data_IF_252422934699
#
_entry.id   IF_252422934699
#
_cell.length_a   1.000
_cell.length_b   1.000
_cell.length_c   1.000
_cell.angle_alpha   90.00
_cell.angle_beta   90.00
_cell.angle_gamma   90.00
#
_symmetry.space_group_name_H-M   'P 1'
#
loop_
_entity.id
_entity.type
_entity.pdbx_description
1 polymer ?
#
# COMPACT_ATOMS: atom_id res chain seq x y z
N UNK A 1 -18.63 11.79 1.03
CA UNK A 1 -17.66 11.10 0.11
C UNK A 1 -16.78 11.75 -0.55
N UNK A 2 -16.35 13.21 -0.33
CA UNK A 2 -15.51 13.93 -0.79
C UNK A 2 -14.22 13.47 0.12
N UNK A 3 -14.30 13.39 1.67
CA UNK A 3 -13.34 13.71 2.61
C UNK A 3 -12.86 11.98 2.28
N UNK A 4 -13.34 10.92 2.07
CA UNK A 4 -12.71 9.74 1.85
C UNK A 4 -11.98 9.51 0.36
N UNK A 5 -12.08 9.66 -0.46
CA UNK A 5 -11.45 10.24 -1.62
C UNK A 5 -10.11 10.93 -1.89
N UNK A 6 -10.49 11.95 -0.93
CA UNK A 6 -9.06 12.99 -0.59
C UNK A 6 -8.26 12.20 0.40
N UNK A 7 -8.46 11.65 1.73
CA UNK A 7 -8.07 10.55 2.10
C UNK A 7 -6.90 9.83 1.30
N UNK A 8 -7.62 9.04 0.72
CA UNK A 8 -7.12 7.88 -0.14
C UNK A 8 -6.12 8.68 -1.35
N UNK A 9 -6.31 9.44 -1.92
CA UNK A 9 -5.78 9.97 -3.02
C UNK A 9 -4.15 10.41 -2.21
N UNK A 10 -4.16 11.05 -1.11
CA UNK A 10 -3.22 11.42 -0.16
C UNK A 10 -2.24 10.57 0.08
N UNK A 11 -2.36 9.51 0.69
CA UNK A 11 -2.31 8.07 0.81
C UNK A 11 -1.55 7.60 -0.40
N UNK A 12 -2.04 7.74 -1.62
CA UNK A 12 -1.78 7.17 -2.98
C UNK A 12 -0.15 8.02 -3.62
N UNK A 13 -0.56 9.32 -3.39
CA UNK A 13 0.50 10.35 -3.52
C UNK A 13 1.68 9.92 -2.41
N UNK A 14 1.83 9.90 -1.08
CA UNK A 14 2.96 9.30 -0.22
C UNK A 14 3.22 8.26 -0.57
N UNK A 15 2.87 7.22 -1.07
CA UNK A 15 3.15 5.97 -1.51
C UNK A 15 3.83 6.12 -2.50
N UNK A 16 3.45 6.57 -3.86
CA UNK A 16 3.97 6.75 -5.14
C UNK A 16 5.44 7.46 -5.42
N UNK A 17 5.41 8.64 -4.07
CA UNK A 17 6.78 9.27 -3.82
C UNK A 17 7.62 8.58 -3.04
N UNK A 18 7.28 8.01 -2.26
CA UNK A 18 8.30 6.95 -1.20
C UNK A 18 8.77 6.19 -1.97
N UNK A 19 7.91 5.57 -3.12
CA UNK A 19 8.59 4.72 -4.44
C UNK A 19 9.75 5.19 -5.35
N UNK A 20 9.49 6.20 -5.53
CA UNK A 20 9.98 7.03 -6.55
C UNK A 20 11.26 7.59 -5.79
N UNK A 21 11.03 7.95 -4.55
CA UNK A 21 12.13 8.21 -3.74
C UNK A 21 13.46 7.30 -3.76
N UNK A 22 12.95 6.23 -3.62
CA UNK A 22 13.53 4.72 -3.68
C UNK A 22 14.14 4.12 -4.60
N UNK A 23 13.72 4.68 -5.55
CA UNK A 23 14.48 4.25 -6.87
C UNK A 23 14.97 4.73 -7.38
N UNK A 24 15.20 6.06 -6.89
CA UNK A 24 15.89 7.37 -7.14
C UNK A 24 17.12 6.73 -6.65
N UNK A 25 16.65 6.74 -5.19
CA UNK A 25 17.63 6.27 -4.20
C UNK A 25 18.86 4.86 -4.93
N UNK A 26 17.78 3.88 -5.06
CA UNK A 26 18.74 2.82 -5.77
C UNK A 26 19.52 2.91 -7.03
N UNK A 27 18.91 4.05 -8.04
CA UNK A 27 19.94 4.33 -9.14
C UNK A 27 21.08 5.06 -8.98
N UNK A 28 21.46 5.87 -8.01
CA UNK A 28 22.15 7.05 -7.44
C UNK A 28 23.42 5.57 -7.21
N UNK A 29 22.51 4.89 -6.31
CA UNK A 29 23.65 3.97 -5.73
C UNK A 29 24.37 2.90 -6.76
N UNK A 30 23.84 2.62 -8.06
CA UNK A 30 24.30 2.39 -9.06
C UNK A 30 25.28 2.80 -9.63
N UNK A 31 25.13 4.29 -10.12
CA UNK A 31 26.09 5.43 -10.23
C UNK A 31 27.51 5.54 -9.31
N UNK A 32 26.85 5.62 -7.97
CA UNK A 32 28.17 5.77 -7.45
C UNK A 32 29.02 3.97 -7.20
N UNK A 33 28.93 3.04 -7.60
CA UNK A 33 29.40 1.63 -7.60
C UNK A 33 30.16 1.85 -9.72
N UNK A 34 29.44 2.53 -9.98
CA UNK A 34 30.07 2.82 -11.42
C UNK A 34 31.24 3.40 -11.64
N UNK A 35 30.69 4.77 -10.49
CA UNK A 35 31.97 5.79 -10.16
C UNK A 35 33.68 5.22 -9.75
N UNK A 36 33.36 4.26 -8.71
CA UNK A 36 34.20 3.41 -8.03
C UNK A 36 35.17 2.21 -9.18
N UNK A 37 33.97 1.85 -9.78
CA UNK A 37 34.52 0.62 -10.83
C UNK A 37 35.49 1.55 -12.01
N UNK A 38 35.07 2.32 -12.23
CA UNK A 38 35.59 3.66 -13.55
C UNK A 38 36.81 4.28 -12.99
N UNK A 39 36.87 4.52 -11.74
CA UNK A 39 38.37 5.22 -11.39
C UNK A 39 38.93 3.93 -10.56
N UNK A 40 38.50 2.71 -10.45
CA UNK A 40 39.48 1.67 -9.67
C UNK A 40 40.08 1.67 -11.47
N UNK A 41 39.57 1.20 -12.52
CA UNK A 41 40.24 0.79 -13.64
C UNK A 41 40.89 1.93 -14.29
N UNK A 42 41.01 2.68 -14.42
CA UNK A 42 41.36 4.06 -14.16
C UNK A 42 42.87 4.00 -13.40
N UNK A 43 42.56 3.94 -12.55
CA UNK A 43 44.03 3.60 -11.46
C UNK A 43 45.08 2.54 -11.89
N UNK A 44 44.43 0.94 -12.42
CA UNK A 44 45.06 0.06 -12.46
C UNK A 44 44.99 0.31 -13.76
N UNK A 45 44.77 1.26 -14.89
CA UNK A 45 45.25 1.12 -16.15
C UNK A 45 46.73 2.26 -16.24
N UNK A 46 46.76 3.28 -15.44
CA UNK A 46 48.18 4.24 -14.83
C UNK A 46 49.34 3.18 -14.31
N UNK A 47 48.93 2.22 -13.44
CA UNK A 47 50.03 1.85 -12.97
C UNK A 47 50.53 0.71 -13.77
N UNK A 48 49.74 0.15 -14.73
CA UNK A 48 49.98 -1.43 -15.16
C UNK A 48 49.53 -1.62 -16.86
N UNK A 49 49.60 -0.48 -17.59
CA UNK A 49 49.13 -0.37 -18.60
C UNK A 49 49.47 -1.68 -19.86
N UNK A 50 50.63 -2.10 -19.25
CA UNK A 50 51.56 -2.72 -20.37
C UNK A 50 51.23 -4.53 -19.94
N UNK A 51 51.22 -4.26 -18.60
CA UNK A 51 50.81 -6.10 -17.69
C UNK A 51 49.69 -6.23 -17.88
N UNK A 52 48.64 -5.73 -18.74
CA UNK A 52 47.11 -6.20 -18.37
C UNK A 52 47.49 -6.54 -19.73
N UNK A 53 47.39 -6.09 -20.76
CA UNK A 53 47.51 -6.55 -22.34
C UNK A 53 49.14 -6.54 -22.47
N UNK A 54 49.36 -8.15 -22.61
CA UNK A 54 50.39 -8.79 -23.33
C UNK A 54 50.39 -8.52 -24.44
N UNK A 55 51.29 -9.10 -25.40
CA UNK A 55 51.20 -9.90 -26.63
C UNK A 55 50.94 -11.12 -26.54
N UNK A 56 51.11 -11.76 -25.40
CA UNK A 56 50.42 -13.01 -25.66
C UNK A 56 48.67 -13.16 -25.29
N UNK A 57 48.88 -11.95 -24.29
CA UNK A 57 47.03 -12.08 -24.12
C UNK A 57 46.40 -11.63 -25.66
N UNK A 58 47.19 -10.82 -26.10
CA UNK A 58 46.66 -10.66 -27.76
C UNK A 58 46.53 -11.31 -28.62
N UNK A 59 47.48 -12.38 -28.98
CA UNK A 59 47.39 -13.73 -29.66
C UNK A 59 46.35 -14.30 -29.11
N UNK A 60 46.29 -14.81 -28.37
CA UNK A 60 45.16 -16.14 -27.38
C UNK A 60 43.93 -15.46 -27.73
N UNK A 61 43.68 -14.51 -27.63
CA UNK A 61 42.35 -13.60 -27.88
C UNK A 61 42.09 -13.58 -29.57
N UNK A 62 43.05 -13.05 -29.94
CA UNK A 62 42.66 -13.18 -31.89
C UNK A 62 42.24 -14.86 -31.81
N UNK A 63 43.03 -15.72 -31.02
CA UNK A 63 43.08 -17.13 -32.13
C UNK A 63 41.41 -17.54 -31.34
N UNK A 64 41.15 -17.23 -30.11
CA UNK A 64 39.69 -17.56 -29.63
C UNK A 64 38.87 -16.87 -30.85
N UNK A 65 39.22 -15.77 -30.99
CA UNK A 65 37.95 -14.52 -31.88
C UNK A 65 37.64 -15.49 -33.00
N UNK A 66 39.16 -16.02 -33.69
CA UNK A 66 39.03 -16.89 -34.96
C UNK A 66 37.95 -17.86 -34.73
N UNK A 67 38.43 -18.63 -33.57
CA UNK A 67 37.38 -20.45 -33.38
C UNK A 67 36.25 -20.34 -32.99
N UNK A 68 35.27 -19.25 -32.61
CA UNK A 68 34.31 -19.25 -32.00
C UNK A 68 33.84 -17.66 -32.38
N UNK A 69 32.34 -18.26 -33.23
CA UNK A 69 31.58 -17.01 -34.22
C UNK A 69 30.84 -16.30 -33.36
N UNK A 70 31.06 -16.44 -32.09
CA UNK A 70 30.52 -15.35 -31.36
C UNK A 70 31.54 -14.06 -30.44
N UNK A 71 31.34 -12.83 -29.74
CA UNK A 71 31.88 -12.43 -28.71
C UNK A 71 32.37 -13.54 -27.28
N UNK A 72 33.85 -12.91 -27.72
CA UNK A 72 34.69 -13.64 -26.33
C UNK A 72 34.97 -12.51 -25.60
N UNK A 73 34.47 -12.47 -24.81
CA UNK A 73 34.79 -11.90 -23.12
C UNK A 73 35.62 -12.36 -22.18
N UNK A 74 36.61 -12.17 -21.85
CA UNK A 74 37.73 -12.30 -21.41
C UNK A 74 37.22 -11.76 -19.52
N UNK A 75 37.21 -12.15 -18.44
CA UNK A 75 37.41 -11.18 -17.31
C UNK A 75 38.33 -12.01 -16.39
N UNK A 76 39.24 -10.78 -15.92
CA UNK A 76 40.02 -11.56 -15.21
C UNK A 76 40.19 -10.37 -14.22
N UNK A 77 39.95 -11.55 -12.64
CA UNK A 77 40.40 -11.02 -11.70
C UNK A 77 41.98 -10.46 -11.16
N UNK A 78 41.48 -8.94 -10.96
CA UNK A 78 42.89 -8.32 -11.09
C UNK A 78 43.10 -7.67 -9.70
N UNK A 79 44.35 -7.91 -9.00
CA UNK A 79 44.58 -7.86 -7.04
C UNK A 79 44.46 -6.17 -7.21
N UNK A 80 45.43 -5.64 -8.02
CA UNK A 80 45.35 -4.87 -7.84
C UNK A 80 44.24 -3.63 -8.54
N UNK A 81 43.73 -3.97 -9.09
CA UNK A 81 42.55 -3.02 -9.63
C UNK A 81 41.09 -3.58 -8.17
N UNK A 82 41.36 -4.54 -7.57
CA UNK A 82 40.73 -5.01 -6.38
C UNK A 82 40.54 -4.41 -5.52
N UNK A 83 42.04 -4.19 -4.76
CA UNK A 83 43.01 -2.91 -4.09
C UNK A 83 42.22 -1.24 -4.06
N UNK A 84 42.29 -1.22 -5.47
CA UNK A 84 42.03 -0.05 -5.79
C UNK A 84 40.15 0.78 -5.65
N UNK A 85 39.72 -0.65 -5.04
CA UNK A 85 38.46 -0.03 -5.25
C UNK A 85 37.89 -0.03 -3.55
N UNK A 86 37.05 1.08 -3.78
CA UNK A 86 36.90 2.62 -2.35
C UNK A 86 36.20 0.76 -1.54
N UNK A 87 35.01 0.61 -1.92
CA UNK A 87 34.26 -0.60 -1.34
C UNK A 87 34.53 -2.12 -0.90
N UNK A 88 34.60 -2.57 -0.14
CA UNK A 88 34.75 -4.00 0.27
C UNK A 88 34.05 -4.75 -0.20
N UNK A 89 32.97 -4.43 -0.24
CA UNK A 89 31.83 -5.67 -1.16
C UNK A 89 32.06 -5.40 -2.40
N UNK A 90 32.61 -5.09 -2.96
CA UNK A 90 33.15 -4.57 -4.51
C UNK A 90 34.13 -5.92 -4.75
N UNK A 91 35.27 -5.83 -3.84
CA UNK A 91 36.26 -6.43 -4.17
C UNK A 91 36.60 -8.04 -4.10
N UNK A 92 35.07 -8.57 -4.06
CA UNK A 92 35.08 -10.09 -4.47
C UNK A 92 34.54 -10.56 -5.56
N UNK A 93 33.13 -9.78 -6.09
CA UNK A 93 32.36 -10.12 -7.12
C UNK A 93 32.91 -8.79 -8.65
N UNK A 94 34.15 -7.84 -8.60
CA UNK A 94 34.44 -6.98 -9.42
C UNK A 94 35.36 -7.80 -9.96
N UNK A 95 35.39 -7.35 -11.60
CA UNK A 95 35.98 -8.47 -12.45
C UNK A 95 36.47 -6.89 -13.55
N UNK A 96 37.43 -6.94 -14.21
CA UNK A 96 37.74 -6.64 -15.67
C UNK A 96 37.55 -7.39 -16.94
N UNK A 97 36.74 -6.51 -17.86
CA UNK A 97 36.10 -7.67 -19.15
C UNK A 97 37.17 -6.72 -20.08
N UNK A 98 37.73 -7.38 -20.94
CA UNK A 98 38.45 -7.13 -22.33
C UNK A 98 37.58 -7.25 -23.34
N UNK A 99 37.28 -6.45 -24.43
CA UNK A 99 36.52 -7.13 -25.68
C UNK A 99 37.17 -6.13 -26.42
N UNK A 100 37.47 -6.84 -27.65
CA UNK A 100 38.25 -6.05 -29.13
C UNK A 100 36.54 -5.09 -29.76
N UNK A 101 36.85 -3.69 -29.85
CA UNK A 101 36.28 -3.25 -30.50
C UNK A 101 36.28 -3.18 -32.17
N UNK A 102 35.22 -4.37 -32.51
CA UNK A 102 34.31 -4.37 -33.87
C UNK A 102 33.42 -3.54 -33.81
N UNK A 103 33.32 -2.87 -35.04
CA UNK A 103 32.12 -2.39 -35.90
C UNK A 103 30.71 -2.89 -35.81
N UNK A 104 30.67 -4.13 -35.39
CA UNK A 104 29.48 -5.23 -35.37
C UNK A 104 28.73 -5.35 -34.32
N UNK A 105 29.72 -4.61 -32.94
CA UNK A 105 29.18 -5.16 -31.54
C UNK A 105 28.59 -3.95 -31.19
N UNK A 106 27.74 -3.57 -30.78
CA UNK A 106 26.74 -2.57 -30.54
C UNK A 106 26.51 -3.27 -28.52
N UNK A 107 27.22 -2.72 -27.42
CA UNK A 107 26.88 -3.08 -26.08
C UNK A 107 25.93 -3.96 -25.90
N UNK A 108 26.28 -5.15 -25.81
CA UNK A 108 25.37 -6.25 -25.32
C UNK A 108 25.68 -6.28 -24.05
N UNK A 109 24.88 -6.44 -23.24
CA UNK A 109 25.14 -5.72 -21.64
C UNK A 109 24.77 -7.38 -21.65
N UNK A 110 26.20 -7.51 -20.69
CA UNK A 110 26.43 -9.56 -20.36
C UNK A 110 25.57 -9.91 -19.18
N UNK A 111 24.38 -9.22 -18.37
CA UNK A 111 23.72 -9.57 -17.25
C UNK A 111 23.02 -8.54 -17.02
N UNK A 112 21.36 -8.90 -17.13
CA UNK A 112 20.52 -7.48 -16.41
C UNK A 112 20.95 -7.11 -15.33
N UNK A 113 21.88 -7.52 -14.49
CA UNK A 113 21.93 -6.96 -13.12
C UNK A 113 23.53 -6.85 -12.57
N UNK A 114 24.36 -6.66 -13.81
CA UNK A 114 25.61 -5.83 -13.34
C UNK A 114 25.78 -4.66 -13.84
N UNK A 115 26.97 -3.73 -12.76
CA UNK A 115 26.82 -2.86 -12.87
C UNK A 115 28.37 -2.29 -13.70
N UNK A 116 28.53 -1.59 -14.81
CA UNK A 116 29.35 -1.27 -15.32
C UNK A 116 30.04 -0.43 -15.46
N UNK A 117 31.69 -0.21 -15.30
CA UNK A 117 31.84 1.35 -15.34
C UNK A 117 31.71 1.94 -16.99
N UNK A 118 32.60 3.13 -17.06
CA UNK A 118 32.59 3.60 -18.14
C UNK A 118 34.21 2.86 -19.09
N UNK A 119 33.44 2.81 -20.45
CA UNK A 119 34.32 2.34 -21.49
C UNK A 119 35.56 2.94 -21.83
N UNK A 120 36.88 2.10 -21.44
CA UNK A 120 38.22 2.59 -21.40
C UNK A 120 38.83 1.85 -22.61
N UNK A 121 39.19 2.71 -23.44
CA UNK A 121 39.64 2.39 -25.00
C UNK A 121 41.32 2.58 -25.03
N UNK A 122 42.18 1.27 -24.95
CA UNK A 122 43.48 0.87 -24.88
C UNK A 122 43.65 0.48 -26.46
N UNK A 123 44.93 1.26 -27.34
CA UNK A 123 45.29 0.89 -28.51
C UNK A 123 46.32 0.40 -28.07
N UNK A 124 46.91 -1.39 -28.72
CA UNK A 124 48.15 -1.87 -28.41
C UNK A 124 48.31 -2.26 -30.21
N UNK A 125 49.48 -2.50 -30.33
CA UNK A 125 49.91 -3.24 -31.78
C UNK A 125 48.86 -3.11 -33.09
N UNK A 126 48.04 -2.00 -33.38
CA UNK A 126 47.29 -1.67 -34.12
C UNK A 126 45.86 -2.29 -34.27
N UNK A 127 45.78 -2.63 -32.68
CA UNK A 127 44.38 -3.35 -32.15
C UNK A 127 43.83 -2.44 -31.22
N UNK A 128 42.22 -2.08 -31.36
CA UNK A 128 41.83 -1.57 -30.21
C UNK A 128 41.13 -2.23 -29.19
N UNK A 129 41.05 -1.99 -28.01
CA UNK A 129 40.65 -2.85 -26.83
C UNK A 129 40.11 -2.24 -26.52
N UNK A 130 38.34 -2.31 -25.76
CA UNK A 130 37.63 -1.96 -24.66
C UNK A 130 38.13 -2.79 -23.58
N UNK A 131 38.28 -1.79 -22.43
CA UNK A 131 38.11 -2.74 -20.97
C UNK A 131 37.26 -1.77 -20.24
N UNK A 132 36.08 -2.79 -19.43
CA UNK A 132 35.16 -2.39 -19.12
C UNK A 132 35.44 -3.27 -17.86
N UNK A 133 34.99 -2.37 -15.88
CA UNK A 133 34.78 -3.15 -15.13
C UNK A 133 33.44 -3.33 -14.86
N UNK A 134 33.33 -4.13 -14.68
CA UNK A 134 31.75 -4.71 -14.10
C UNK A 134 31.73 -5.75 -12.34
N UNK A 135 31.04 -5.62 -11.89
CA UNK A 135 30.34 -5.89 -10.68
C UNK A 135 28.67 -6.78 -10.54
N UNK A 136 29.24 -8.04 -10.20
CA UNK A 136 27.63 -8.50 -10.54
C UNK A 136 27.38 -8.56 -9.08
N UNK A 137 26.46 -7.70 -8.60
CA UNK A 137 26.29 -7.75 -7.26
C UNK A 137 24.60 -7.76 -7.53
N UNK A 138 23.99 -8.61 -6.37
CA UNK A 138 22.53 -8.70 -6.33
C UNK A 138 22.01 -7.69 -5.60
N UNK A 139 20.85 -7.51 -6.35
CA UNK A 139 19.52 -6.36 -6.02
C UNK A 139 20.03 -5.93 -4.32
N UNK A 140 19.89 -7.29 -3.88
CA UNK A 140 19.60 -6.88 -2.32
C UNK A 140 20.68 -6.09 -1.72
N UNK A 141 22.43 -6.04 -2.12
CA UNK A 141 23.76 -6.14 -2.11
C UNK A 141 23.20 -4.22 -2.67
N UNK A 142 22.91 -3.62 -3.63
CA UNK A 142 22.72 -2.57 -4.08
C UNK A 142 21.63 -2.27 -3.13
N UNK A 143 20.90 -2.43 -2.80
CA UNK A 143 19.63 -1.99 -1.84
C UNK A 143 20.26 -1.70 -0.59
N UNK A 144 21.25 -2.46 0.16
CA UNK A 144 21.91 -2.30 1.56
C UNK A 144 22.93 -0.88 1.33
N UNK A 145 23.19 -0.89 -0.05
CA UNK A 145 24.46 0.51 -0.25
C UNK A 145 23.30 1.71 -0.63
N UNK A 146 22.29 1.50 -1.11
CA UNK A 146 21.83 2.52 -1.11
C UNK A 146 20.68 3.26 0.45
N UNK A 147 20.94 4.79 0.05
CA UNK A 147 20.41 5.39 1.09
C UNK A 147 19.03 5.56 1.08
N UNK A 148 18.16 4.43 2.50
CA UNK A 148 16.50 4.43 1.41
C UNK A 148 16.13 4.94 2.97
N UNK A 149 16.60 6.18 3.92
CA UNK A 149 15.94 6.65 4.95
C UNK A 149 15.07 7.64 4.12
N UNK A 150 14.88 8.14 2.89
CA UNK A 150 14.00 8.85 3.15
C UNK A 150 12.87 8.49 2.29
N UNK A 151 12.91 7.27 1.82
CA UNK A 151 11.82 6.40 0.92
C UNK A 151 11.35 5.79 2.45
N UNK A 152 11.39 4.79 3.47
CA UNK A 152 11.43 4.74 4.75
C UNK A 152 10.65 5.62 5.69
N UNK A 153 10.60 7.18 5.58
CA UNK A 153 10.28 7.91 6.55
C UNK A 153 9.18 8.16 5.86
N UNK A 154 9.17 8.06 4.43
CA UNK A 154 7.51 8.91 3.85
C UNK A 154 6.63 7.60 4.11
N UNK A 155 7.25 6.20 3.67
CA UNK A 155 6.34 4.87 4.10
C UNK A 155 6.22 4.76 5.43
N UNK A 156 6.29 4.82 6.29
CA UNK A 156 6.14 5.43 7.86
C UNK A 156 5.18 6.04 8.12
N UNK A 157 4.95 7.20 7.47
CA UNK A 157 3.99 8.80 7.35
C UNK A 157 3.22 7.80 6.51
N UNK A 158 3.08 7.09 5.63
CA UNK A 158 1.97 7.16 5.18
C UNK A 158 0.95 5.95 5.67
N UNK A 159 1.71 5.17 6.12
CA UNK A 159 1.39 4.03 7.02
C UNK A 159 0.31 4.50 8.37
N UNK A 160 1.15 5.93 9.14
CA UNK A 160 0.30 5.91 10.07
C UNK A 160 -0.85 7.12 9.58
N UNK A 161 -0.43 7.97 8.52
CA UNK A 161 -1.84 8.17 7.83
C UNK A 161 -2.80 7.42 7.60
N UNK A 162 -2.48 5.82 7.15
CA UNK A 162 -3.58 4.95 6.84
C UNK A 162 -4.12 4.36 8.33
N UNK A 163 -3.55 4.35 8.80
CA UNK A 163 -4.61 4.08 10.65
C UNK A 163 -5.18 5.44 11.34
N UNK A 164 -4.86 6.52 10.94
CA UNK A 164 -5.07 7.60 11.10
C UNK A 164 -6.47 7.65 10.36
N UNK A 165 -6.05 7.76 9.12
CA UNK A 165 -7.90 7.74 8.39
C UNK A 165 -8.60 6.48 8.45
N UNK A 166 -8.10 5.41 8.62
CA UNK A 166 -9.55 4.18 9.29
C UNK A 166 -9.43 4.44 10.38
N UNK A 167 -9.07 4.84 11.32
CA UNK A 167 -9.86 4.91 12.46
C UNK A 167 -11.04 6.06 12.82
N UNK A 168 -10.54 7.38 12.05
CA UNK A 168 -11.24 8.65 12.08
C UNK A 168 -12.45 8.61 11.03
N UNK A 169 -12.48 7.72 10.37
CA UNK A 169 -13.30 7.28 8.84
C UNK A 169 -14.38 6.02 9.45
N UNK A 170 -13.91 5.52 10.09
CA UNK A 170 -14.46 4.13 11.01
C UNK A 170 -15.44 5.11 11.83
N UNK A 171 -14.99 5.78 12.44
CA UNK A 171 -15.94 6.98 13.78
C UNK A 171 -16.63 7.52 13.32
N UNK A 172 -17.01 8.28 12.02
CA UNK A 172 -18.05 8.99 11.30
C UNK A 172 -18.50 7.95 10.41
N UNK A 173 -19.78 7.09 11.21
CA UNK A 173 -21.13 6.36 11.16
C UNK A 173 -21.58 7.38 9.60
N UNK A 174 -21.37 7.04 8.25
CA UNK A 174 -22.35 7.73 7.30
C UNK A 174 -23.71 7.56 7.79
N UNK A 175 -24.28 9.19 7.84
CA UNK A 175 -26.26 8.82 7.79
C UNK A 175 -26.33 7.88 6.62
N UNK A 176 -26.13 6.46 6.87
CA UNK A 176 -27.56 5.55 5.68
C UNK A 176 -28.62 6.99 6.02
N UNK A 177 -29.12 6.51 5.26
CA UNK A 177 -30.45 7.53 4.42
C UNK A 177 -31.25 6.79 5.79
N UNK A 178 -31.06 7.17 7.13
CA UNK A 178 -32.05 7.17 8.50
C UNK A 178 -33.14 7.95 8.40
N UNK A 179 -34.33 7.11 7.78
CA UNK A 179 -35.77 7.49 7.75
C UNK A 179 -35.94 7.98 9.76
N UNK A 180 -35.98 9.29 9.46
CA UNK A 180 -36.31 10.07 10.88
C UNK A 180 -37.66 10.23 10.97
N UNK A 181 -38.30 9.49 12.27
CA UNK A 181 -39.34 10.45 12.11
C UNK A 181 -39.48 11.01 13.55
N UNK A 182 -40.23 11.72 13.70
CA UNK A 182 -40.31 12.97 15.16
C UNK A 182 -39.41 12.32 16.07
N UNK A 183 -37.75 12.96 15.14
CA UNK A 183 -36.64 12.79 15.91
C UNK A 183 -35.93 11.30 16.42
N UNK A 184 -37.12 10.23 16.13
CA UNK A 184 -36.27 8.84 16.32
C UNK A 184 -35.61 8.33 15.16
N UNK A 185 -34.64 7.75 14.94
CA UNK A 185 -33.87 7.38 14.19
C UNK A 185 -33.54 5.95 14.35
N UNK A 186 -33.74 4.56 13.51
CA UNK A 186 -33.79 3.47 13.80
C UNK A 186 -32.42 2.89 12.95
N UNK A 187 -31.40 2.27 13.60
CA UNK A 187 -30.35 1.33 12.59
C UNK A 187 -30.41 0.08 12.79
N UNK A 188 -30.34 -0.03 11.39
CA UNK A 188 -30.38 -1.42 11.48
C UNK A 188 -29.45 -2.18 11.39
N UNK A 189 -28.14 -1.83 11.56
CA UNK A 189 -26.49 -2.60 11.16
C UNK A 189 -26.65 -2.64 13.09
N UNK A 190 -27.07 -2.00 14.14
CA UNK A 190 -27.36 -2.30 15.54
C UNK A 190 -28.29 -2.51 15.99
N UNK A 191 -29.16 -2.97 15.53
CA UNK A 191 -30.71 -3.05 15.74
C UNK A 191 -31.37 -1.99 16.93
N UNK A 192 -30.81 -0.72 17.02
CA UNK A 192 -31.36 -0.02 17.66
C UNK A 192 -32.13 1.01 17.64
N UNK A 193 -32.63 1.83 18.46
CA UNK A 193 -33.36 3.11 18.04
C UNK A 193 -32.55 4.56 18.40
N UNK A 194 -32.41 5.14 18.06
CA UNK A 194 -31.49 6.48 18.28
C UNK A 194 -32.22 7.79 18.28
N UNK A 195 -32.06 9.01 19.44
CA UNK A 195 -32.57 9.88 19.23
C UNK A 195 -31.73 11.17 18.32
N UNK A 196 -32.19 12.18 18.32
CA UNK A 196 -32.14 13.36 17.64
C UNK A 196 -30.17 14.18 17.86
N UNK A 197 -29.60 13.34 19.20
CA UNK A 197 -28.48 13.76 19.53
C UNK A 197 -27.43 12.22 19.26
N UNK A 198 -28.02 11.47 18.55
CA UNK A 198 -27.14 9.91 18.29
C UNK A 198 -27.16 9.00 19.78
N UNK A 199 -27.89 9.46 20.66
CA UNK A 199 -28.24 8.54 22.34
C UNK A 199 -28.67 7.67 22.08
N UNK A 200 -28.35 6.54 22.19
CA UNK A 200 -28.94 5.01 22.19
C UNK A 200 -30.45 5.16 23.21
N UNK A 201 -31.76 5.02 22.54
CA UNK A 201 -32.44 5.04 23.56
C UNK A 201 -32.87 3.35 23.83
N UNK A 202 -32.44 3.00 24.96
CA UNK A 202 -32.92 1.92 25.97
C UNK A 202 -33.98 1.23 25.81
N UNK A 203 -34.30 0.73 25.13
CA UNK A 203 -35.84 -0.67 25.21
C UNK A 203 -35.78 -1.39 25.78
N UNK A 204 -36.73 -2.40 26.51
CA UNK A 204 -36.95 -3.57 26.82
C UNK A 204 -37.15 -4.25 25.61
N UNK A 205 -36.90 -5.75 25.59
CA UNK A 205 -36.71 -6.82 24.38
C UNK A 205 -38.14 -6.44 23.49
N UNK A 206 -39.23 -6.73 24.64
CA UNK A 206 -40.76 -6.45 24.54
C UNK A 206 -41.39 -4.87 23.97
N UNK A 207 -40.60 -3.91 24.60
CA UNK A 207 -40.51 -2.33 24.06
C UNK A 207 -39.76 -2.12 22.59
N UNK A 208 -39.22 -2.86 22.23
CA UNK A 208 -38.20 -2.68 21.01
C UNK A 208 -39.08 -3.51 19.65
N UNK A 209 -39.51 -4.96 20.44
CA UNK A 209 -40.55 -4.84 19.52
C UNK A 209 -41.76 -4.62 18.76
N UNK A 210 -42.46 -4.14 19.89
CA UNK A 210 -43.28 -2.91 19.45
C UNK A 210 -43.08 -1.66 18.57
N UNK A 211 -42.08 -0.82 19.18
CA UNK A 211 -41.53 0.07 18.19
C UNK A 211 -40.95 -0.25 16.76
N UNK A 212 -40.49 -1.53 16.45
CA UNK A 212 -40.05 -1.94 15.15
C UNK A 212 -41.65 -2.41 14.18
N UNK A 213 -42.55 -2.77 15.01
CA UNK A 213 -43.64 -3.25 14.35
C UNK A 213 -44.46 -1.78 14.18
N UNK A 214 -44.10 -0.62 14.95
CA UNK A 214 -45.01 0.48 14.79
C UNK A 214 -43.83 1.26 13.32
N UNK A 215 -42.86 1.21 13.47
CA UNK A 215 -41.84 1.23 12.17
C UNK A 215 -41.59 1.15 11.24
N UNK A 216 -42.33 -0.20 11.28
CA UNK A 216 -42.20 -1.18 9.66
C UNK A 216 -43.60 -0.56 9.01
N UNK A 217 -44.46 0.19 9.99
CA UNK A 217 -45.70 0.15 8.90
C UNK A 217 -45.99 1.18 8.66
N UNK A 218 -46.19 1.70 7.17
CA UNK A 218 -46.12 3.41 6.89
C UNK A 218 -46.82 4.28 7.49
N UNK A 219 -48.02 3.66 7.64
CA UNK A 219 -49.03 4.56 8.78
C UNK A 219 -48.51 5.10 9.97
N UNK A 220 -47.35 4.47 10.67
CA UNK A 220 -47.61 3.96 12.22
C UNK A 220 -48.54 3.96 12.88
N UNK A 221 -49.61 2.90 12.12
CA UNK A 221 -50.61 2.85 13.09
C UNK A 221 -51.55 1.17 13.11
N UNK A 222 -51.12 0.66 14.44
CA UNK A 222 -51.64 -1.06 14.46
C UNK A 222 -52.60 -1.11 14.95
N UNK A 223 -53.46 -2.24 14.45
CA UNK A 223 -54.39 -2.43 15.30
C UNK A 223 -53.79 -3.51 16.90
N UNK A 224 -55.26 -2.88 17.92
CA UNK A 224 -54.89 -3.79 18.99
C UNK A 224 -54.45 -5.36 19.03
N UNK A 225 -55.30 -6.02 17.91
CA UNK A 225 -55.53 -7.34 17.35
C UNK A 225 -53.99 -7.87 16.76
N UNK A 226 -53.74 -6.79 15.51
CA UNK A 226 -52.52 -7.20 15.07
C UNK A 226 -51.39 -7.08 16.14
N UNK A 227 -50.92 -5.96 17.42
CA UNK A 227 -49.78 -6.41 18.40
C UNK A 227 -50.10 -7.34 19.12
N UNK A 228 -51.41 -8.20 19.17
CA UNK A 228 -51.10 -8.75 20.37
C UNK A 228 -51.22 -10.16 19.64
N UNK A 229 -51.38 -10.49 18.04
CA UNK A 229 -51.39 -11.69 17.68
C UNK A 229 -49.42 -11.85 17.40
N UNK A 230 -49.07 -10.45 16.79
CA UNK A 230 -47.55 -10.18 16.67
C UNK A 230 -46.26 -10.70 18.00
N UNK A 231 -46.89 -9.98 18.71
CA UNK A 231 -45.69 -10.08 20.59
C UNK A 231 -46.49 -11.19 21.18
N UNK A 232 -47.84 -11.93 21.18
CA UNK A 232 -48.13 -12.89 22.17
C UNK A 232 -48.94 -13.57 21.38
N UNK A 233 -48.46 -14.55 19.91
CA UNK A 233 -49.22 -15.31 19.46
C UNK A 233 -49.57 -16.41 20.12
N UNK A 234 -49.52 -17.12 21.21
CA UNK A 234 -49.88 -18.22 21.88
C UNK A 234 -50.93 -18.24 23.31
N UNK A 235 -51.10 -16.49 23.33
CA UNK A 235 -51.94 -15.50 24.53
C UNK A 235 -53.26 -15.46 23.75
N UNK A 236 -54.30 -15.72 24.12
CA UNK A 236 -55.58 -16.02 23.38
C UNK A 236 -55.97 -14.37 23.86
N UNK A 237 -55.74 -13.86 24.98
CA UNK A 237 -55.93 -12.54 25.22
C UNK A 237 -54.72 -11.78 25.90
N UNK A 238 -54.43 -10.71 24.96
CA UNK A 238 -52.88 -10.02 25.88
C UNK A 238 -53.16 -8.57 25.94
N UNK A 239 -54.58 -8.48 25.77
CA UNK A 239 -55.03 -7.05 26.28
C UNK A 239 -54.63 -6.24 27.57
N UNK A 240 -54.70 -6.59 28.49
CA UNK A 240 -53.94 -6.49 29.73
C UNK A 240 -52.89 -6.09 29.91
N UNK A 241 -51.72 -7.06 29.07
CA UNK A 241 -50.48 -7.15 28.76
C UNK A 241 -49.97 -6.04 27.68
N UNK A 242 -50.72 -5.69 26.93
CA UNK A 242 -50.64 -4.82 25.46
C UNK A 242 -50.74 -3.22 26.43
N UNK A 243 -51.46 -3.27 27.21
CA UNK A 243 -51.92 -1.76 28.09
C UNK A 243 -50.69 -1.60 28.86
N UNK A 244 -50.25 -2.77 29.27
CA UNK A 244 -48.96 -2.25 30.39
C UNK A 244 -47.74 -1.74 29.51
N UNK A 245 -47.14 -2.43 28.41
CA UNK A 245 -46.34 -2.43 27.95
C UNK A 245 -46.63 -0.88 27.56
N UNK A 246 -47.77 -0.60 26.52
CA UNK A 246 -47.74 0.69 26.19
C UNK A 246 -47.64 1.75 27.35
N UNK A 247 -47.85 1.82 28.53
CA UNK A 247 -47.62 2.58 29.56
C UNK A 247 -46.32 2.86 29.97
N UNK A 248 -46.01 1.50 30.11
CA UNK A 248 -43.95 1.60 30.47
C UNK A 248 -43.31 2.60 28.89
N UNK A 249 -43.75 2.19 27.95
CA UNK A 249 -42.84 2.44 26.82
C UNK A 249 -43.62 3.81 26.59
N UNK A 250 -44.53 4.47 26.75
CA UNK A 250 -44.89 6.02 26.70
C UNK A 250 -44.09 6.90 27.11
N UNK A 251 -43.48 7.05 28.30
CA UNK A 251 -42.73 8.33 28.89
C UNK A 251 -41.46 7.93 28.71
N UNK A 252 -40.99 6.53 28.22
CA UNK A 252 -39.55 6.49 27.65
C UNK A 252 -39.33 6.85 26.06
N UNK A 253 -40.44 7.37 25.24
CA UNK A 253 -40.24 7.49 23.90
C UNK A 253 -40.50 9.36 24.49
N UNK A 254 -41.74 9.79 24.82
CA UNK A 254 -41.73 11.32 25.34
C UNK A 254 -40.94 11.79 25.48
N UNK A 255 -39.98 11.32 26.46
CA UNK A 255 -38.94 11.70 26.99
C UNK A 255 -37.77 12.15 26.23
N UNK A 256 -37.61 10.93 25.03
CA UNK A 256 -36.28 11.27 23.83
C UNK A 256 -36.36 11.64 23.09
N UNK A 257 -38.06 11.80 22.30
CA UNK A 257 -38.00 11.69 21.46
C UNK A 257 -39.44 13.31 21.11
N UNK A 258 -39.68 13.71 19.89
CA UNK A 258 -41.29 14.37 19.38
C UNK A 258 -42.27 13.43 18.92
N UNK A 259 -42.34 12.42 19.87
CA UNK A 259 -43.17 11.46 19.57
C UNK A 259 -44.17 11.11 20.30
N UNK A 260 -45.39 10.83 20.43
CA UNK A 260 -46.35 10.24 21.00
C UNK A 260 -47.17 9.21 20.47
N UNK A 261 -47.41 7.75 21.54
CA UNK A 261 -48.20 6.96 21.27
C UNK A 261 -50.05 7.28 21.43
N UNK A 262 -50.52 7.43 21.00
CA UNK A 262 -52.09 7.94 20.80
C UNK A 262 -53.02 6.62 20.60
N UNK A 263 -53.69 6.35 21.93
CA UNK A 263 -55.05 4.79 21.56
C UNK A 263 -56.36 5.64 21.06
N UNK A 264 -56.66 5.04 19.75
CA UNK A 264 -57.45 5.63 18.94
C UNK A 264 -58.98 4.57 19.45
N UNK A 265 -59.94 4.87 20.31
CA UNK A 265 -60.61 4.01 21.10
C UNK A 265 -60.86 2.94 22.10
N UNK A 266 -59.41 2.58 21.77
CA UNK A 266 -59.17 0.89 22.38
C UNK A 266 -58.87 -0.13 21.32
N UNK A 267 -59.03 0.72 19.91
CA UNK A 267 -58.98 -0.56 19.01
C UNK A 267 -57.87 -0.24 18.10
N UNK A 268 -57.18 0.69 17.99
CA UNK A 268 -55.35 0.88 17.73
C UNK A 268 -54.81 1.93 18.34
N UNK A 269 -53.40 1.29 17.92
CA UNK A 269 -52.61 2.39 18.61
C UNK A 269 -52.02 2.95 17.55
N UNK A 270 -51.11 4.40 17.48
CA UNK A 270 -50.38 5.22 16.79
C UNK A 270 -49.79 5.85 16.90
N UNK A 271 -48.21 5.79 16.48
CA UNK A 271 -47.20 7.23 17.00
C UNK A 271 -47.40 8.27 15.87
N UNK A 272 -47.72 9.35 16.83
CA UNK A 272 -47.48 11.09 16.04
C UNK A 272 -46.71 11.28 16.79
N UNK A 273 -46.60 12.52 15.74
CA UNK A 273 -45.51 13.45 16.10
C UNK A 273 -46.54 14.59 17.16
N UNK A 274 -45.91 14.96 18.47
CA UNK A 274 -46.54 15.93 19.62
C UNK A 274 -46.62 17.25 18.67
#
# INVERSE_FOLDING_TARGET
MSNRILSVGFFLFLMISSLMSGHHSYCRAKDVVADDLTRALVLTLAEKSDDIITPDTVRVYKQMCLSTDGLVLFAVADKDFCNHLQNEQLRQNAFISLSMIDERYKDECINGGAVYSDTMVVRKENTQFALKAYADLPMATLFRMSDQRMSLTLALVAFLWAIFSWRYIGCQREPSETISFGGLVYSEIDDCFYDVHDTPIHFTPMQQQLMLLFWKTPSHTLSKEDICLALWPKKEDASDTLYTLIRRLKPVIEESTNLKIVANRGKSYSLKIR
#
